data_IF_107721681551
#
_entry.id   IF_107721681551
#
_cell.length_a   1.000
_cell.length_b   1.000
_cell.length_c   1.000
_cell.angle_alpha   90.00
_cell.angle_beta   90.00
_cell.angle_gamma   90.00
#
_symmetry.space_group_name_H-M   'P 1'
#
loop_
_entity.id
_entity.type
_entity.pdbx_description
1 polymer ?
#
# COMPACT_ATOMS: atom_id res chain seq x y z
N UNK A 1 -18.69 -7.27 4.77
CA UNK A 1 -18.27 -6.99 3.55
C UNK A 1 -17.97 -5.12 3.34
N UNK A 2 -16.85 -4.39 3.41
CA UNK A 2 -17.01 -2.89 2.51
C UNK A 2 -17.08 -2.97 1.17
N UNK A 3 -17.91 -2.59 0.57
CA UNK A 3 -17.66 -2.05 -0.87
C UNK A 3 -18.09 -0.67 -1.50
N UNK A 4 -17.43 -0.15 -2.12
CA UNK A 4 -17.74 1.41 -2.68
C UNK A 4 -19.07 1.30 -2.41
N UNK A 5 -19.68 3.12 -2.63
CA UNK A 5 -21.14 2.94 -2.61
C UNK A 5 -22.29 2.68 -1.70
N UNK A 6 -21.41 1.88 -0.66
CA UNK A 6 -22.11 1.38 0.44
C UNK A 6 -22.70 2.45 1.34
N UNK A 7 -22.62 3.76 0.94
CA UNK A 7 -23.48 4.57 1.79
C UNK A 7 -24.50 5.10 1.96
N UNK A 8 -25.08 4.63 0.36
CA UNK A 8 -26.33 4.94 0.05
C UNK A 8 -26.99 4.23 0.58
N UNK A 9 -28.22 4.72 0.80
CA UNK A 9 -29.56 3.83 1.43
C UNK A 9 -30.40 2.60 0.06
N UNK A 10 -29.92 1.62 0.83
CA UNK A 10 -30.25 0.28 0.28
C UNK A 10 -31.70 -0.36 0.72
N UNK A 11 -32.78 -0.76 -0.25
CA UNK A 11 -33.69 -1.88 0.24
C UNK A 11 -33.18 -3.14 0.71
N UNK A 12 -33.97 -3.20 2.25
CA UNK A 12 -33.76 -4.33 2.71
C UNK A 12 -34.03 -5.91 2.89
N UNK A 13 -34.87 -5.97 1.82
CA UNK A 13 -35.45 -6.89 1.02
C UNK A 13 -34.71 -7.88 -0.06
N UNK A 14 -33.12 -8.18 0.16
CA UNK A 14 -32.44 -8.20 -0.50
C UNK A 14 -32.43 -9.82 -0.46
N UNK A 15 -33.29 -10.58 -1.59
CA UNK A 15 -33.18 -12.15 -1.93
C UNK A 15 -31.34 -12.29 -2.56
N UNK A 16 -31.24 -13.26 -1.74
CA UNK A 16 -29.49 -14.06 -2.20
C UNK A 16 -29.35 -14.02 -3.88
N UNK A 17 -30.14 -13.86 -4.59
CA UNK A 17 -30.37 -13.65 -5.98
C UNK A 17 -30.44 -12.45 -6.76
N UNK A 18 -30.34 -11.07 -6.17
CA UNK A 18 -31.05 -9.86 -6.88
C UNK A 18 -29.62 -8.85 -6.46
N UNK A 19 -30.13 -7.85 -7.96
CA UNK A 19 -29.40 -6.39 -7.36
C UNK A 19 -29.81 -5.61 -6.69
N UNK A 20 -28.47 -5.38 -6.34
CA UNK A 20 -28.66 -3.88 -5.29
C UNK A 20 -29.58 -2.59 -5.31
N UNK A 21 -30.96 -2.69 -5.20
CA UNK A 21 -31.74 -1.64 -4.87
C UNK A 21 -31.48 -0.57 -4.16
N UNK A 22 -31.16 0.73 -4.89
CA UNK A 22 -31.16 1.82 -4.44
C UNK A 22 -32.48 2.24 -3.70
N UNK A 23 -32.71 2.79 -2.60
CA UNK A 23 -33.87 3.57 -2.37
C UNK A 23 -33.44 5.12 -2.79
N UNK A 24 -34.15 5.66 -3.93
CA UNK A 24 -34.16 7.26 -3.85
C UNK A 24 -35.75 7.79 -3.56
N UNK A 25 -35.40 9.03 -2.54
CA UNK A 25 -36.98 9.69 -1.81
C UNK A 25 -36.53 10.90 -2.63
N UNK A 26 -35.40 11.63 -2.99
CA UNK A 26 -35.03 13.06 -3.53
C UNK A 26 -34.85 13.06 -5.16
N UNK A 27 -35.28 14.26 -5.51
CA UNK A 27 -34.70 14.39 -7.23
C UNK A 27 -32.73 14.48 -6.86
N UNK A 28 -32.16 14.63 -5.90
CA UNK A 28 -30.94 14.52 -6.03
C UNK A 28 -30.16 13.88 -4.91
N UNK A 29 -30.09 12.41 -4.99
CA UNK A 29 -29.66 11.25 -4.29
C UNK A 29 -27.74 11.51 -3.97
N UNK A 30 -27.25 11.44 -2.57
CA UNK A 30 -26.30 11.88 -2.07
C UNK A 30 -25.68 10.87 -0.95
N UNK A 31 -24.44 10.09 -1.53
CA UNK A 31 -23.57 9.40 -0.26
C UNK A 31 -23.59 9.99 1.08
N UNK A 32 -24.32 9.62 2.32
CA UNK A 32 -24.16 10.50 3.68
C UNK A 32 -22.34 10.46 3.97
N UNK A 33 -21.52 9.22 3.62
CA UNK A 33 -20.08 9.88 3.79
C UNK A 33 -19.17 9.32 2.38
N UNK A 34 -18.76 9.60 2.32
CA UNK A 34 -17.24 9.81 1.26
C UNK A 34 -16.57 7.78 0.90
N UNK A 35 -16.85 7.48 0.35
CA UNK A 35 -16.42 6.20 0.12
C UNK A 35 -15.24 5.59 -0.52
N UNK A 36 -13.86 7.00 -1.31
CA UNK A 36 -12.93 6.92 -1.77
C UNK A 36 -11.96 6.24 -1.47
N UNK A 37 -11.75 6.22 -0.17
CA UNK A 37 -10.86 5.12 0.31
C UNK A 37 -10.65 3.52 -0.33
N UNK A 38 -12.27 3.29 -0.37
CA UNK A 38 -12.77 1.93 -1.07
C UNK A 38 -12.78 1.71 -2.41
N UNK A 39 -12.62 2.80 -3.61
CA UNK A 39 -12.09 3.12 -4.80
C UNK A 39 -10.78 3.02 -4.90
N UNK A 40 -9.80 3.59 -4.13
CA UNK A 40 -8.67 3.59 -4.49
C UNK A 40 -7.79 2.19 -4.78
N UNK A 41 -6.89 1.58 -5.83
CA UNK A 41 -6.75 0.48 -6.32
C UNK A 41 -5.36 0.49 -5.22
N UNK A 42 -4.73 1.44 -5.08
CA UNK A 42 -3.19 2.15 -4.25
C UNK A 42 -3.69 1.22 -2.34
N UNK A 43 -3.30 0.51 -1.96
CA UNK A 43 -3.11 -0.18 -0.45
C UNK A 43 -1.96 0.69 0.24
N UNK A 44 -1.12 0.43 -0.45
CA UNK A 44 0.51 0.82 0.41
C UNK A 44 1.88 1.44 -1.07
N UNK A 45 2.80 1.82 -0.20
CA UNK A 45 3.82 2.65 -0.87
C UNK A 45 4.79 1.47 0.20
N UNK A 46 5.89 1.21 -0.60
CA UNK A 46 7.14 0.51 -0.46
C UNK A 46 8.15 1.04 -0.70
N UNK A 47 9.70 1.02 0.32
CA UNK A 47 10.74 1.06 -0.48
C UNK A 47 11.07 0.04 -0.61
N UNK A 48 12.02 -0.72 -1.87
CA UNK A 48 12.68 -1.54 -1.62
C UNK A 48 14.16 -1.79 -2.10
N UNK A 49 14.75 -2.87 -2.09
CA UNK A 49 16.35 -2.81 -2.42
C UNK A 49 16.72 -4.40 -3.20
N UNK A 50 17.49 -4.16 -3.76
CA UNK A 50 17.78 -5.57 -4.38
C UNK A 50 19.06 -5.74 -4.06
N UNK A 51 20.14 -5.00 -3.79
CA UNK A 51 21.58 -5.14 -3.53
C UNK A 51 22.46 -4.40 -2.05
N UNK A 52 21.26 -3.94 -1.16
CA UNK A 52 21.52 -3.59 -0.24
C UNK A 52 21.38 -5.10 0.62
N UNK A 53 22.11 -6.04 1.50
CA UNK A 53 22.15 -7.07 2.10
C UNK A 53 21.31 -7.17 3.32
N UNK A 54 20.34 -6.83 3.53
CA UNK A 54 19.08 -6.57 4.52
C UNK A 54 18.84 -8.42 4.43
N UNK A 55 18.41 -8.55 5.44
CA UNK A 55 18.09 -10.08 6.31
C UNK A 55 16.53 -10.02 5.38
N UNK A 56 15.61 -10.60 4.70
CA UNK A 56 14.06 -10.61 4.30
C UNK A 56 13.52 -10.78 5.33
N UNK A 57 12.66 -10.40 5.18
CA UNK A 57 11.44 -10.34 5.28
C UNK A 57 10.26 -11.42 4.92
N UNK A 58 9.75 -12.15 6.30
CA UNK A 58 8.44 -13.25 5.65
C UNK A 58 7.21 -12.57 5.44
N UNK A 59 6.96 -12.37 4.01
CA UNK A 59 5.86 -11.57 3.45
C UNK A 59 4.66 -12.65 3.11
N UNK A 60 3.59 -12.58 3.56
CA UNK A 60 2.83 -13.14 3.55
C UNK A 60 2.62 -13.44 2.04
N UNK A 61 1.90 -14.85 1.56
CA UNK A 61 0.79 -15.64 0.20
C UNK A 61 0.82 -14.00 -0.01
N UNK A 62 0.78 -14.16 -1.24
CA UNK A 62 -0.35 -13.06 -2.01
C UNK A 62 -2.10 -13.76 -1.74
N UNK A 63 -2.94 -13.01 -2.36
CA UNK A 63 -4.91 -13.03 -2.69
C UNK A 63 -4.33 -14.48 -3.52
N UNK A 64 -4.80 -15.62 -3.11
CA UNK A 64 -5.13 -17.04 -3.91
C UNK A 64 -3.85 -17.52 -4.21
N UNK A 65 -2.57 -17.82 -3.48
CA UNK A 65 -1.66 -18.35 -2.99
C UNK A 65 -2.18 -19.39 -1.56
N UNK A 66 -1.31 -20.41 -1.57
CA UNK A 66 -1.68 -21.25 -0.46
C UNK A 66 -0.64 -20.79 0.62
N UNK A 67 -1.53 -20.58 1.89
CA UNK A 67 -1.35 -20.14 3.29
C UNK A 67 0.15 -20.45 3.80
N UNK A 68 0.41 -21.68 3.26
CA UNK A 68 1.18 -22.93 3.70
C UNK A 68 2.98 -22.56 3.14
N UNK A 69 2.82 -21.81 2.16
CA UNK A 69 3.58 -21.10 0.96
C UNK A 69 4.12 -20.40 1.66
N UNK A 70 5.38 -20.06 2.37
CA UNK A 70 6.34 -18.85 2.49
C UNK A 70 6.75 -18.57 1.32
N UNK A 71 6.48 -17.03 0.86
CA UNK A 71 6.66 -16.29 -0.40
C UNK A 71 8.20 -15.80 -0.32
N UNK A 72 9.11 -17.12 -0.73
CA UNK A 72 10.38 -16.29 -0.22
C UNK A 72 10.48 -15.54 -1.53
N UNK A 73 10.01 -15.55 -2.35
CA UNK A 73 10.82 -14.71 -3.92
C UNK A 73 10.21 -13.01 -3.79
N UNK A 74 10.48 -12.50 -2.51
CA UNK A 74 10.57 -11.55 -2.31
C UNK A 74 11.75 -10.78 -1.18
N UNK A 75 13.08 -10.93 -1.52
CA UNK A 75 13.74 -10.00 -0.40
C UNK A 75 14.12 -8.58 -0.79
N UNK A 76 14.06 -8.12 0.35
CA UNK A 76 15.01 -6.74 0.15
C UNK A 76 13.80 -5.56 0.17
N UNK A 77 12.63 -6.14 1.27
CA UNK A 77 11.74 -4.85 1.63
C UNK A 77 12.70 -3.94 2.68
N UNK A 78 12.10 -2.76 2.83
CA UNK A 78 12.79 -1.49 3.63
C UNK A 78 11.67 -1.39 4.25
N UNK A 79 10.58 -0.63 3.73
CA UNK A 79 9.30 0.07 4.50
C UNK A 79 8.09 0.02 4.00
N UNK A 80 6.67 -0.47 4.30
CA UNK A 80 5.64 0.17 4.05
C UNK A 80 5.08 1.52 4.35
N UNK A 81 4.61 1.62 3.88
CA UNK A 81 3.09 2.89 4.74
C UNK A 81 1.88 2.66 3.99
N UNK A 82 0.77 2.81 5.03
CA UNK A 82 -0.68 2.12 4.61
C UNK A 82 -0.83 4.00 3.53
N UNK A 83 -1.59 3.45 2.75
CA UNK A 83 -2.27 5.16 1.26
C UNK A 83 -3.47 5.10 1.98
N UNK A 84 -4.01 6.07 2.48
CA UNK A 84 -5.19 5.99 2.30
C UNK A 84 -5.95 7.81 1.18
N UNK A 85 -6.72 7.05 0.16
CA UNK A 85 -7.25 8.11 -0.19
C UNK A 85 -8.55 8.85 -0.01
N UNK A 86 -8.10 10.19 0.20
CA UNK A 86 -8.97 10.85 1.04
C UNK A 86 -9.57 12.31 -0.01
N UNK A 87 -9.32 12.16 -0.90
CA UNK A 87 -9.44 12.72 -2.06
C UNK A 87 -9.88 13.03 -3.34
N UNK A 88 -10.29 13.46 -4.61
CA UNK A 88 -10.28 13.36 -5.75
C UNK A 88 -9.28 13.66 -6.48
N UNK A 89 -8.02 13.93 -5.99
CA UNK A 89 -7.00 14.31 -6.51
C UNK A 89 -6.03 12.70 -6.96
N UNK A 90 -5.29 13.12 -8.28
CA UNK A 90 -4.96 11.93 -8.77
C UNK A 90 -2.94 12.42 -8.50
N UNK A 91 -2.86 13.14 -7.85
CA UNK A 91 -1.49 13.47 -7.54
C UNK A 91 -1.53 13.92 -6.53
N UNK A 92 -0.75 13.18 -5.39
CA UNK A 92 -0.67 14.06 -4.07
C UNK A 92 0.95 13.21 -3.76
N UNK A 93 1.40 14.75 -2.44
CA UNK A 93 2.55 14.29 -2.11
C UNK A 93 2.39 13.13 -0.61
N UNK A 94 3.08 12.16 -0.74
CA UNK A 94 3.19 11.15 0.57
C UNK A 94 4.47 11.61 1.16
N UNK A 95 3.94 11.70 2.33
CA UNK A 95 4.91 12.43 3.40
C UNK A 95 4.68 11.17 4.72
N UNK A 96 6.12 10.45 4.37
CA UNK A 96 6.14 9.42 5.54
C UNK A 96 7.10 9.65 6.46
N UNK A 97 6.51 9.76 7.53
CA UNK A 97 7.65 9.81 9.22
C UNK A 97 7.12 8.40 9.98
N UNK A 98 7.96 7.79 10.27
CA UNK A 98 7.64 6.48 11.31
C UNK A 98 6.77 7.25 12.99
N UNK A 99 6.12 6.34 13.14
CA UNK A 99 5.28 6.75 14.07
C UNK A 99 6.06 6.34 15.17
N UNK A 100 7.00 7.02 16.02
CA UNK A 100 7.20 6.66 17.13
C UNK A 100 8.45 5.45 17.30
N UNK A 101 8.70 5.21 16.49
CA UNK A 101 9.88 3.85 16.51
C UNK A 101 10.07 3.49 14.92
N UNK A 102 11.63 3.54 15.18
CA UNK A 102 12.34 2.94 13.91
C UNK A 102 12.37 1.85 13.82
N UNK A 103 11.85 1.15 12.54
CA UNK A 103 11.88 0.18 11.69
C UNK A 103 13.26 -0.33 11.21
N UNK A 104 13.86 -1.52 11.97
CA UNK A 104 15.09 -2.03 12.11
C UNK A 104 15.46 -2.97 11.15
N UNK A 105 16.29 -3.34 10.05
CA UNK A 105 16.54 -4.51 9.60
C UNK A 105 18.14 -4.49 9.84
N UNK A 106 17.97 -5.92 9.81
CA UNK A 106 19.85 -6.55 10.32
C UNK A 106 20.41 -6.74 8.71
N UNK A 107 21.41 -5.65 8.84
CA UNK A 107 22.00 -5.98 7.65
C UNK A 107 23.12 -7.77 8.04
N UNK A 108 22.81 -8.39 6.54
CA UNK A 108 23.81 -9.49 6.59
C UNK A 108 25.20 -9.29 6.70
N UNK A 109 25.89 -10.26 7.52
CA UNK A 109 27.33 -9.83 7.52
C UNK A 109 27.93 -10.23 6.45
N UNK A 110 28.32 -9.53 5.26
CA UNK A 110 29.03 -9.88 4.11
C UNK A 110 29.22 -8.46 3.38
N UNK A 111 30.86 -8.52 3.11
CA UNK A 111 31.83 -7.58 2.39
C UNK A 111 31.36 -5.95 2.87
N UNK A 112 32.09 -5.44 2.45
CA UNK A 112 32.11 -3.41 2.37
C UNK A 112 30.79 -3.10 1.12
N UNK A 113 30.28 -2.74 1.90
CA UNK A 113 29.14 -2.36 0.50
C UNK A 113 29.88 -0.81 0.34
N UNK A 114 29.92 -0.29 -0.92
CA UNK A 114 30.06 0.37 -1.73
C UNK A 114 29.43 1.42 -2.58
N UNK A 115 28.02 0.88 -2.81
CA UNK A 115 27.13 0.65 -3.31
C UNK A 115 25.64 0.29 -2.82
N UNK A 116 24.24 0.77 -3.58
CA UNK A 116 22.89 0.02 -3.22
C UNK A 116 21.98 0.69 -3.95
N UNK A 117 20.84 -0.34 -4.06
CA UNK A 117 19.74 0.28 -5.13
C UNK A 117 18.50 0.54 -4.30
N UNK A 118 17.76 1.40 -4.33
CA UNK A 118 16.45 1.68 -3.19
C UNK A 118 15.52 2.22 -4.44
N UNK A 119 14.29 1.06 -4.61
CA UNK A 119 13.56 1.49 -5.54
C UNK A 119 11.71 1.57 -4.94
N UNK A 120 11.47 2.47 -5.34
CA UNK A 120 9.88 3.17 -4.94
C UNK A 120 8.87 2.31 -5.52
N UNK A 121 7.70 1.60 -4.72
CA UNK A 121 6.60 0.49 -5.19
C UNK A 121 5.25 1.44 -4.49
N UNK A 122 4.24 0.96 -4.95
CA UNK A 122 2.65 0.85 -4.83
C UNK A 122 2.41 -0.25 -4.96
N UNK A 123 1.34 -0.90 -4.19
CA UNK A 123 0.66 -2.35 -3.61
C UNK A 123 -0.47 -1.95 -3.67
N UNK A 124 -1.10 -2.70 -4.58
CA UNK A 124 -2.61 -2.93 -4.69
C UNK A 124 -3.05 -3.93 -3.47
N UNK A 125 -4.31 -4.01 -3.40
CA UNK A 125 -5.52 -4.49 -2.02
C UNK A 125 -5.19 -5.96 -2.40
N UNK A 126 -4.96 -6.60 -4.05
CA UNK A 126 -4.60 -7.94 -4.21
C UNK A 126 -2.77 -8.38 -3.39
N UNK A 127 -2.74 -7.33 -3.24
CA UNK A 127 -0.55 -7.59 -2.67
C UNK A 127 0.32 -7.88 -3.86
N UNK A 128 -0.30 -6.99 -5.17
CA UNK A 128 0.37 -7.50 -6.59
C UNK A 128 1.43 -5.39 -6.77
N UNK A 129 2.63 -5.67 -6.70
CA UNK A 129 3.84 -4.30 -6.32
C UNK A 129 3.65 -3.75 -8.32
N UNK A 130 3.44 -2.47 -8.07
CA UNK A 130 3.84 -1.92 -9.31
C UNK A 130 4.78 -0.62 -9.22
N UNK A 131 5.84 -0.21 -9.76
CA UNK A 131 6.64 0.67 -9.68
C UNK A 131 5.91 2.20 -9.76
N UNK A 132 6.49 2.92 -8.60
CA UNK A 132 5.91 4.33 -8.84
C UNK A 132 7.03 5.03 -9.81
N UNK A 133 6.19 5.65 -10.56
CA UNK A 133 6.77 6.58 -11.68
C UNK A 133 7.12 8.00 -11.39
N UNK A 134 8.06 8.95 -10.91
CA UNK A 134 7.64 10.23 -10.74
C UNK A 134 7.31 11.04 -12.04
N UNK A 135 6.03 11.55 -11.58
CA UNK A 135 5.43 12.35 -13.24
C UNK A 135 6.41 14.26 -13.44
N UNK A 136 7.73 13.83 -14.46
CA UNK A 136 7.61 15.05 -14.99
C UNK A 136 8.78 16.25 -13.55
N UNK A 137 9.74 16.90 -14.11
CA UNK A 137 10.59 17.81 -14.22
C UNK A 137 10.64 18.20 -12.63
N UNK A 138 9.88 18.34 -11.66
CA UNK A 138 9.39 18.66 -10.53
C UNK A 138 9.24 17.82 -9.36
N UNK A 139 9.15 16.65 -10.05
CA UNK A 139 9.05 15.67 -8.79
C UNK A 139 9.95 15.44 -7.95
N UNK A 140 9.87 15.33 -6.19
CA UNK A 140 11.04 15.25 -5.96
C UNK A 140 10.95 13.98 -4.88
N UNK A 141 12.03 13.09 -4.79
CA UNK A 141 12.00 12.32 -4.16
C UNK A 141 12.94 11.91 -2.83
N UNK A 142 12.78 12.49 -1.84
CA UNK A 142 13.75 12.18 -0.36
C UNK A 142 13.45 11.11 0.53
N UNK A 143 14.89 10.52 0.48
CA UNK A 143 15.00 9.09 1.49
C UNK A 143 15.81 9.19 2.67
N UNK A 144 15.21 9.06 3.81
CA UNK A 144 16.17 9.24 5.11
C UNK A 144 16.69 7.90 5.64
N UNK A 145 17.66 7.19 6.05
CA UNK A 145 17.97 6.20 6.24
C UNK A 145 19.08 6.40 6.92
N UNK A 146 18.93 5.38 8.22
CA UNK A 146 19.82 5.57 9.46
C UNK A 146 20.28 3.78 9.50
N UNK A 147 22.10 4.07 9.67
CA UNK A 147 22.78 2.97 10.03
C UNK A 147 23.01 3.05 11.01
N UNK A 148 22.87 2.05 12.08
CA UNK A 148 22.94 2.08 13.37
C UNK A 148 23.51 1.07 13.35
N UNK A 149 25.44 1.08 14.30
CA UNK A 149 26.15 -0.02 14.82
C UNK A 149 25.17 -0.42 16.16
N UNK A 150 24.99 -1.64 16.46
CA UNK A 150 24.64 -2.31 18.13
C UNK A 150 26.15 -2.94 18.46
N UNK A 151 26.77 -1.89 19.02
CA UNK A 151 27.86 -2.55 19.96
C UNK A 151 27.44 -2.86 21.12
#
# INVERSE_FOLDING_TARGET
MKWALNSFWFHPTMDEDRMYQLVLSEDDEVQGTSTIELLSPVSRAALRTTSLPVVPELIPPLAGEDPGEINRRETGFLVDYNISQSSSQSTQGILFTPPGFLRWHNLMTTSDLSAFSISAWWIDYKGNFHQIYLPVEDATLEIYMIFKDTF
#
